data_IF_716049672799
#
_entry.id   IF_716049672799
#
_cell.length_a   1.000
_cell.length_b   1.000
_cell.length_c   1.000
_cell.angle_alpha   90.00
_cell.angle_beta   90.00
_cell.angle_gamma   90.00
#
_symmetry.space_group_name_H-M   'P 1'
#
loop_
_entity.id
_entity.type
_entity.pdbx_description
1 polymer ?
#
# COMPACT_ATOMS: atom_id res chain seq x y z
N UNK A 1 61.99 -46.70 13.24
CA UNK A 1 61.82 -45.52 13.51
C UNK A 1 60.85 -44.82 13.50
N UNK A 2 60.36 -44.16 14.81
CA UNK A 2 59.13 -43.40 14.34
C UNK A 2 57.76 -43.84 14.68
N UNK A 3 57.58 -44.60 15.91
CA UNK A 3 55.90 -45.13 15.70
C UNK A 3 55.16 -44.00 16.56
N UNK A 4 54.19 -44.33 15.53
CA UNK A 4 52.99 -43.07 16.22
C UNK A 4 53.30 -42.29 17.52
N UNK A 5 53.22 -40.50 17.18
CA UNK A 5 52.70 -40.04 18.37
C UNK A 5 51.29 -39.64 18.21
N UNK A 6 50.32 -40.49 19.14
CA UNK A 6 49.28 -40.72 19.40
C UNK A 6 48.35 -39.45 19.38
N UNK A 7 47.62 -39.57 18.22
CA UNK A 7 46.81 -38.35 18.62
C UNK A 7 45.70 -38.17 19.31
N UNK A 8 45.95 -38.71 20.34
CA UNK A 8 44.99 -38.38 21.57
C UNK A 8 44.77 -36.84 21.61
N UNK A 9 43.46 -36.68 20.88
CA UNK A 9 42.37 -35.22 21.35
C UNK A 9 43.31 -34.76 22.65
N UNK A 10 43.30 -33.73 23.01
CA UNK A 10 43.34 -33.70 24.43
C UNK A 10 42.63 -33.29 25.23
N UNK A 11 42.44 -33.23 26.95
CA UNK A 11 41.30 -32.58 27.91
C UNK A 11 41.27 -31.15 27.21
N UNK A 12 42.18 -30.53 26.38
CA UNK A 12 42.41 -28.67 26.52
C UNK A 12 41.71 -28.89 24.85
N UNK A 13 41.99 -29.29 23.68
CA UNK A 13 41.02 -29.78 22.62
C UNK A 13 39.18 -29.62 22.49
N UNK A 14 39.31 -30.44 23.65
CA UNK A 14 37.62 -30.77 24.14
C UNK A 14 37.38 -29.38 24.41
N UNK A 15 38.03 -28.82 25.06
CA UNK A 15 37.31 -27.33 26.13
C UNK A 15 36.92 -26.40 24.85
N UNK A 16 38.30 -26.47 24.17
CA UNK A 16 38.47 -25.19 23.16
C UNK A 16 36.99 -25.52 22.00
N UNK A 17 36.51 -26.91 21.83
CA UNK A 17 35.54 -27.16 21.02
C UNK A 17 34.14 -26.75 21.97
N UNK A 18 34.14 -27.13 22.92
CA UNK A 18 32.98 -26.97 23.59
C UNK A 18 32.82 -25.44 23.68
N UNK A 19 33.62 -24.81 24.21
CA UNK A 19 34.14 -22.80 24.29
C UNK A 19 33.23 -22.09 22.53
N UNK A 20 33.74 -22.97 21.61
CA UNK A 20 33.13 -22.50 20.41
C UNK A 20 32.28 -22.79 19.94
N UNK A 21 31.82 -24.20 20.09
CA UNK A 21 30.25 -23.97 19.99
C UNK A 21 29.39 -23.95 21.19
N UNK A 22 29.51 -23.56 22.15
CA UNK A 22 28.87 -22.60 22.81
C UNK A 22 28.58 -21.21 22.35
N UNK A 23 29.71 -20.37 22.22
CA UNK A 23 30.06 -19.01 21.80
C UNK A 23 29.37 -19.01 20.22
N UNK A 24 29.40 -20.22 18.98
CA UNK A 24 28.77 -19.79 17.82
C UNK A 24 27.08 -20.03 18.13
N UNK A 25 26.95 -20.54 19.14
CA UNK A 25 25.59 -20.73 19.06
C UNK A 25 24.61 -19.46 19.61
N UNK A 26 25.40 -18.80 20.75
CA UNK A 26 25.20 -17.36 21.18
C UNK A 26 24.98 -16.46 20.27
N UNK A 27 26.37 -16.17 19.51
CA UNK A 27 26.31 -15.60 18.14
C UNK A 27 25.23 -16.02 17.41
N UNK A 28 24.95 -16.89 16.72
CA UNK A 28 23.62 -17.25 16.24
C UNK A 28 22.75 -16.61 16.45
N UNK A 29 21.98 -17.01 17.91
CA UNK A 29 21.40 -16.62 18.81
C UNK A 29 20.58 -15.30 18.51
N UNK A 30 21.69 -14.81 18.80
CA UNK A 30 22.11 -12.97 19.22
C UNK A 30 21.43 -12.57 17.37
N UNK A 31 21.84 -13.32 16.55
CA UNK A 31 21.87 -12.59 15.20
C UNK A 31 20.47 -12.88 14.35
N UNK A 32 20.31 -14.32 15.06
CA UNK A 32 18.81 -14.64 14.26
C UNK A 32 17.87 -13.24 15.14
N UNK A 33 17.83 -13.21 16.40
CA UNK A 33 16.87 -12.41 17.19
C UNK A 33 16.62 -10.70 16.71
N UNK A 34 18.19 -10.08 16.16
CA UNK A 34 18.25 -8.73 15.78
C UNK A 34 17.99 -8.78 14.05
N UNK A 35 18.43 -9.92 13.15
CA UNK A 35 17.52 -10.04 12.01
C UNK A 35 16.16 -9.96 11.93
N UNK A 36 15.60 -10.82 12.78
CA UNK A 36 14.08 -10.74 12.86
C UNK A 36 13.29 -9.69 13.51
N UNK A 37 14.12 -9.01 14.38
CA UNK A 37 13.14 -7.73 14.65
C UNK A 37 13.59 -6.65 14.34
N UNK A 38 15.18 -6.57 13.35
CA UNK A 38 14.98 -5.67 13.02
C UNK A 38 14.16 -5.54 10.78
N UNK A 39 14.17 -6.72 10.24
CA UNK A 39 14.35 -6.66 8.73
C UNK A 39 12.88 -7.21 8.90
N UNK A 40 13.26 -8.71 8.80
CA UNK A 40 11.92 -9.61 9.28
C UNK A 40 10.22 -8.85 9.78
N UNK A 41 10.29 -8.24 10.92
CA UNK A 41 9.12 -8.06 11.23
C UNK A 41 8.46 -6.78 10.52
N UNK A 42 9.17 -5.63 10.22
CA UNK A 42 8.36 -4.26 9.39
C UNK A 42 8.22 -4.79 8.06
N UNK A 43 9.19 -5.51 7.68
CA UNK A 43 8.79 -6.06 6.37
C UNK A 43 7.45 -6.87 5.93
N UNK A 44 6.87 -7.96 7.32
CA UNK A 44 5.69 -8.44 7.14
C UNK A 44 4.98 -7.44 7.55
N UNK A 45 4.85 -6.50 8.37
CA UNK A 45 3.82 -5.70 8.83
C UNK A 45 3.47 -4.74 7.56
N UNK A 46 4.59 -4.62 6.55
CA UNK A 46 4.19 -4.16 5.17
C UNK A 46 3.63 -5.03 4.44
N UNK A 47 3.75 -5.90 4.27
CA UNK A 47 3.30 -6.71 3.38
C UNK A 47 2.14 -7.47 4.29
N UNK A 48 1.58 -7.32 5.17
CA UNK A 48 0.32 -7.63 5.93
C UNK A 48 -0.85 -6.23 5.97
N UNK A 49 -0.12 -4.80 5.69
CA UNK A 49 -1.08 -3.59 6.05
C UNK A 49 -1.05 -3.29 3.69
N UNK A 50 -0.42 -4.14 2.71
CA UNK A 50 -0.36 -4.15 1.83
C UNK A 50 -1.69 -4.73 1.13
N UNK A 51 -1.55 -5.94 1.65
CA UNK A 51 -3.01 -7.10 1.57
C UNK A 51 -4.59 -6.69 2.24
N UNK A 52 -4.28 -5.32 3.45
CA UNK A 52 -5.42 -4.99 3.79
C UNK A 52 -5.99 -4.22 2.84
N UNK A 53 -5.50 -3.06 2.12
CA UNK A 53 -5.13 -2.08 0.92
C UNK A 53 -5.79 -2.69 -0.06
N UNK A 54 -5.30 -3.36 -0.38
CA UNK A 54 -6.00 -5.01 -2.03
C UNK A 54 -7.11 -5.30 -1.43
N UNK A 55 -7.51 -5.40 -0.25
CA UNK A 55 -8.90 -5.89 0.20
C UNK A 55 -9.81 -4.86 0.43
N UNK A 56 -9.31 -3.63 0.21
CA UNK A 56 -10.08 -2.42 0.02
C UNK A 56 -10.28 -1.47 1.13
N UNK A 57 -9.09 -2.02 2.08
CA UNK A 57 -9.18 -0.82 3.52
C UNK A 57 -7.61 0.10 3.34
N UNK A 58 -8.19 1.31 2.45
CA UNK A 58 -7.41 2.29 2.07
C UNK A 58 -6.42 3.00 3.42
N UNK A 59 -6.93 2.78 4.64
CA UNK A 59 -6.65 3.34 5.77
C UNK A 59 -5.47 2.45 6.71
N UNK A 60 -5.26 1.35 6.12
CA UNK A 60 -4.30 0.20 6.68
C UNK A 60 -3.09 1.05 6.53
N UNK A 61 -1.73 0.89 7.28
CA UNK A 61 -1.01 1.55 7.62
C UNK A 61 0.44 0.52 8.04
N UNK A 62 1.51 0.75 7.71
CA UNK A 62 2.65 -0.45 8.64
C UNK A 62 3.11 0.17 9.74
N UNK A 63 3.80 -0.47 10.52
CA UNK A 63 4.11 0.46 12.06
C UNK A 63 5.65 -0.26 11.92
N UNK A 64 6.80 0.40 12.10
CA UNK A 64 7.97 -0.13 12.15
C UNK A 64 8.40 0.51 13.75
N UNK A 65 7.74 -0.45 14.80
CA UNK A 65 7.98 -0.21 16.41
C UNK A 65 9.29 -1.26 16.45
N UNK A 66 10.50 -0.26 16.44
CA UNK A 66 12.12 -0.44 16.81
C UNK A 66 13.27 -1.13 15.85
N UNK A 67 12.50 -0.92 14.13
CA UNK A 67 14.23 -0.70 13.66
C UNK A 67 14.37 0.80 13.42
N UNK A 68 16.21 0.00 13.96
CA UNK A 68 17.43 0.59 13.81
C UNK A 68 17.51 1.17 12.34
N UNK A 69 17.24 0.62 11.56
CA UNK A 69 17.83 0.18 10.08
C UNK A 69 17.22 1.13 8.88
N UNK A 70 17.59 2.86 9.02
CA UNK A 70 17.35 3.71 8.60
C UNK A 70 16.59 3.50 6.87
N UNK A 71 17.21 2.15 6.38
CA UNK A 71 16.28 1.75 5.01
C UNK A 71 15.35 1.20 5.19
N UNK A 72 15.19 0.50 6.47
CA UNK A 72 13.60 -0.41 6.42
C UNK A 72 12.85 0.70 6.96
N UNK A 73 12.95 1.63 7.77
CA UNK A 73 12.01 2.70 8.30
C UNK A 73 11.93 3.84 7.15
N UNK A 74 12.50 3.93 5.95
CA UNK A 74 12.08 4.71 4.77
C UNK A 74 11.47 3.86 4.23
N UNK A 75 11.59 2.90 3.59
CA UNK A 75 10.31 1.49 3.34
C UNK A 75 9.33 1.77 3.54
N UNK A 76 9.05 2.19 4.88
CA UNK A 76 7.54 1.93 5.68
C UNK A 76 6.71 3.23 5.52
N UNK A 77 7.98 4.10 5.83
CA UNK A 77 7.47 5.55 5.31
C UNK A 77 6.97 5.68 3.67
N UNK A 78 7.68 5.31 2.98
CA UNK A 78 7.15 5.61 0.97
C UNK A 78 6.06 4.13 1.30
N UNK A 79 5.70 3.29 1.48
CA UNK A 79 4.64 2.54 2.05
C UNK A 79 3.39 2.78 2.40
N UNK A 80 3.56 3.97 3.62
CA UNK A 80 2.40 4.69 4.26
C UNK A 80 1.79 5.98 2.92
N UNK A 81 3.22 6.57 2.07
CA UNK A 81 3.15 7.93 1.82
C UNK A 81 1.65 7.16 0.38
N UNK A 82 2.55 6.32 -0.41
CA UNK A 82 1.31 5.43 -1.12
C UNK A 82 0.16 5.37 -0.56
N UNK A 83 0.16 4.65 0.69
CA UNK A 83 -1.21 4.11 1.28
C UNK A 83 -2.44 5.57 1.21
N UNK A 84 -1.56 6.44 1.46
CA UNK A 84 -2.26 8.00 1.68
C UNK A 84 -2.50 8.65 0.37
N UNK A 85 -1.86 8.27 -0.40
CA UNK A 85 -2.08 8.65 -1.74
C UNK A 85 -3.32 7.84 -2.44
N UNK A 86 -3.27 6.64 -2.36
CA UNK A 86 -4.47 5.35 -2.98
C UNK A 86 -6.10 6.05 -1.93
N UNK A 87 -5.67 6.58 -0.67
CA UNK A 87 -6.99 6.87 0.29
C UNK A 87 -7.62 7.91 -0.21
N UNK A 88 -6.92 9.66 -0.52
CA UNK A 88 -7.08 10.28 -1.04
C UNK A 88 -7.40 10.32 -2.75
N UNK A 89 -6.99 9.71 -3.78
CA UNK A 89 -7.47 9.27 -4.85
C UNK A 89 -8.68 8.23 -5.10
N UNK A 90 -9.05 7.79 -3.94
CA UNK A 90 -10.79 7.49 -3.87
C UNK A 90 -11.43 8.05 -3.02
N UNK A 91 -11.64 8.91 -2.30
CA UNK A 91 -12.18 9.98 -1.70
C UNK A 91 -12.60 10.80 -2.90
N UNK A 92 -11.65 11.57 -3.69
CA UNK A 92 -11.73 12.45 -4.78
C UNK A 92 -12.49 11.67 -5.79
N UNK A 93 -12.23 10.77 -6.25
CA UNK A 93 -13.52 10.00 -7.14
C UNK A 93 -14.29 9.59 -6.76
N UNK A 94 -14.76 9.68 -6.08
CA UNK A 94 -16.27 9.41 -4.64
C UNK A 94 -16.66 10.74 -4.97
N UNK A 95 -16.15 11.85 -4.28
CA UNK A 95 -16.85 13.08 -4.54
C UNK A 95 -17.38 13.77 -6.06
N UNK A 96 -16.14 13.48 -6.77
CA UNK A 96 -16.43 13.38 -8.42
C UNK A 96 -17.15 12.80 -9.10
N UNK A 97 -17.65 11.51 -9.01
CA UNK A 97 -18.75 11.11 -9.28
C UNK A 97 -20.47 11.46 -8.67
N UNK A 98 -20.31 11.83 -7.73
CA UNK A 98 -21.84 12.61 -6.95
C UNK A 98 -21.74 13.80 -7.69
N UNK A 99 -20.74 14.55 -8.15
CA UNK A 99 -20.87 16.01 -8.66
C UNK A 99 -21.15 15.88 -10.00
N UNK A 100 -20.46 14.95 -10.84
CA UNK A 100 -21.34 14.58 -12.29
C UNK A 100 -22.33 13.90 -12.03
N UNK A 101 -22.85 13.35 -11.25
CA UNK A 101 -24.52 12.88 -11.81
C UNK A 101 -25.35 14.25 -11.05
N UNK A 102 -25.21 14.73 -10.14
CA UNK A 102 -25.90 16.51 -10.44
C UNK A 102 -25.52 17.54 -11.01
N UNK A 103 -24.72 17.72 -11.97
CA UNK A 103 -24.70 18.20 -13.04
C UNK A 103 -25.08 17.61 -14.13
N UNK A 104 -25.19 16.51 -14.31
CA UNK A 104 -25.81 15.77 -15.28
C UNK A 104 -27.35 16.05 -15.51
N UNK A 105 -27.99 15.90 -14.34
CA UNK A 105 -29.29 15.46 -13.93
C UNK A 105 -30.25 16.50 -14.23
N UNK A 106 -29.65 18.44 -13.99
CA UNK A 106 -30.22 19.71 -14.35
C UNK A 106 -30.55 19.24 -16.03
N UNK A 107 -29.11 19.78 -17.09
CA UNK A 107 -29.57 19.59 -18.56
C UNK A 107 -30.46 18.12 -18.69
N UNK A 108 -30.49 16.84 -18.28
CA UNK A 108 -31.27 15.57 -18.67
C UNK A 108 -32.85 16.15 -18.77
N UNK A 109 -33.18 16.53 -17.22
CA UNK A 109 -34.36 17.50 -17.14
C UNK A 109 -34.72 18.22 -18.09
N UNK A 110 -34.13 19.49 -18.48
CA UNK A 110 -34.41 20.11 -19.01
C UNK A 110 -34.50 19.84 -20.66
N UNK A 111 -34.26 18.73 -20.96
CA UNK A 111 -34.26 18.34 -22.56
C UNK A 111 -35.16 17.09 -22.80
N UNK A 112 -35.62 16.63 -21.10
CA UNK A 112 -36.94 16.10 -21.29
C UNK A 112 -37.85 16.83 -21.07
N UNK A 113 -37.96 17.94 -20.40
CA UNK A 113 -38.99 19.03 -20.27
C UNK A 113 -39.17 19.75 -21.69
N UNK A 114 -38.14 19.66 -22.58
CA UNK A 114 -38.35 20.44 -23.97
C UNK A 114 -38.95 19.35 -24.73
N UNK A 115 -39.16 18.29 -24.87
CA UNK A 115 -39.53 16.76 -25.15
C UNK A 115 -40.51 16.79 -24.84
N UNK A 116 -40.81 16.84 -23.85
CA UNK A 116 -42.08 17.01 -23.39
C UNK A 116 -43.16 18.22 -23.77
N UNK A 117 -42.69 19.55 -23.62
CA UNK A 117 -43.35 20.45 -24.07
C UNK A 117 -44.03 20.36 -25.70
N UNK A 118 -43.15 19.81 -26.42
CA UNK A 118 -42.83 19.33 -28.34
C UNK A 118 -44.06 18.46 -27.97
N UNK A 119 -44.18 17.14 -27.61
CA UNK A 119 -45.36 16.27 -27.31
C UNK A 119 -46.34 16.98 -27.43
N UNK A 120 -46.76 18.12 -25.94
CA UNK A 120 -47.97 18.27 -25.70
C UNK A 120 -48.56 19.14 -26.84
N UNK A 121 -47.50 19.72 -27.91
CA UNK A 121 -48.00 20.89 -28.69
C UNK A 121 -47.93 22.21 -27.89
N UNK A 122 -47.25 22.05 -27.04
CA UNK A 122 -47.19 23.83 -26.52
C UNK A 122 -45.78 24.41 -26.69
N UNK A 123 -44.66 23.76 -27.44
CA UNK A 123 -43.85 24.69 -27.95
C UNK A 123 -44.20 24.65 -29.28
N UNK A 124 -44.40 25.90 -29.93
CA UNK A 124 -44.46 26.70 -31.09
C UNK A 124 -42.63 27.33 -31.39
N UNK A 125 -42.37 26.67 -32.38
CA UNK A 125 -41.10 27.08 -33.20
C UNK A 125 -41.22 28.58 -33.22
N UNK A 126 -40.57 29.53 -33.10
CA UNK A 126 -41.05 31.00 -33.15
C UNK A 126 -39.65 31.15 -34.71
N UNK A 127 -39.81 30.39 -35.62
CA UNK A 127 -39.60 30.56 -37.31
C UNK A 127 -39.80 31.93 -37.24
N UNK A 128 -38.93 32.70 -36.95
CA UNK A 128 -38.33 34.07 -37.70
C UNK A 128 -39.15 33.83 -38.94
N UNK A 129 -39.76 34.98 -39.35
CA UNK A 129 -40.23 35.30 -41.16
C UNK A 129 -39.50 35.92 -41.11
N UNK A 130 -38.76 35.50 -42.30
CA UNK A 130 -37.44 35.82 -43.46
C UNK A 130 -38.38 36.92 -44.10
N UNK A 131 -38.50 38.04 -43.35
CA UNK A 131 -38.95 39.25 -44.00
C UNK A 131 -38.08 40.06 -45.38
N UNK A 132 -38.51 39.83 -46.08
CA UNK A 132 -37.68 40.16 -47.53
C UNK A 132 -37.96 41.61 -47.72
N UNK A 133 -37.15 42.61 -48.01
CA UNK A 133 -37.43 44.00 -48.11
C UNK A 133 -37.75 43.90 -49.37
N UNK A 134 -38.71 45.45 -49.86
CA UNK A 134 -39.44 45.43 -51.38
C UNK A 134 -38.08 46.05 -52.29
#
# INVERSE_FOLDING_TARGET
MAAGNEDNMTFLDWMWILIASITSLVVSLFFTVKLSSRILKPLNEVAYSLKQISQGNLSARAYSRGSQLGEMNKLVDDFNEMAEKLQTLDAQRNLWNAAIAHELRTPVTILWGRLQGLVDGRIRTRTAAVQKPP
#
